data_IF_484137441911
#
_entry.id   IF_484137441911
#
_cell.length_a   1.000
_cell.length_b   1.000
_cell.length_c   1.000
_cell.angle_alpha   90.00
_cell.angle_beta   90.00
_cell.angle_gamma   90.00
#
_symmetry.space_group_name_H-M   'P 1'
#
loop_
_entity.id
_entity.type
_entity.pdbx_description
1 polymer ?
#
# COMPACT_ATOMS: atom_id res chain seq x y z
N UNK A 1 6.26 -21.40 7.88
CA UNK A 1 5.45 -20.65 7.15
C UNK A 1 4.45 -19.36 7.87
N UNK A 2 3.45 -19.58 9.21
CA UNK A 2 2.99 -18.31 9.36
C UNK A 2 3.90 -16.90 9.91
N UNK A 3 5.17 -17.39 10.43
CA UNK A 3 6.18 -16.24 10.24
C UNK A 3 6.81 -15.71 9.26
N UNK A 4 6.98 -16.77 8.32
CA UNK A 4 6.79 -16.47 6.86
C UNK A 4 6.51 -15.23 5.79
N UNK A 5 5.21 -15.41 6.08
CA UNK A 5 3.94 -14.95 5.93
C UNK A 5 3.67 -13.85 6.18
N UNK A 6 3.73 -13.41 8.04
CA UNK A 6 3.85 -12.36 8.51
C UNK A 6 4.93 -11.85 8.23
N UNK A 7 6.36 -12.05 8.04
CA UNK A 7 7.32 -11.44 7.55
C UNK A 7 7.36 -10.75 6.01
N UNK A 8 6.47 -11.56 5.10
CA UNK A 8 6.20 -11.03 3.73
C UNK A 8 5.32 -10.23 3.70
N UNK A 9 4.74 -9.86 4.58
CA UNK A 9 2.91 -9.12 4.41
C UNK A 9 3.91 -7.48 5.34
N UNK A 10 4.48 -7.95 6.08
CA UNK A 10 5.43 -6.50 6.71
C UNK A 10 6.16 -5.97 6.21
N UNK A 11 7.32 -6.68 5.02
CA UNK A 11 8.25 -5.64 4.33
C UNK A 11 7.39 -5.26 3.08
N UNK A 12 5.96 -5.82 2.78
CA UNK A 12 5.34 -5.41 1.46
C UNK A 12 4.62 -4.13 2.24
N UNK A 13 3.95 -4.08 3.31
CA UNK A 13 3.82 -2.97 3.99
C UNK A 13 4.98 -1.59 4.14
N UNK A 14 6.31 -1.79 4.66
CA UNK A 14 7.05 -0.86 5.13
C UNK A 14 7.64 -0.66 3.61
N UNK A 15 7.26 -1.71 2.22
CA UNK A 15 7.94 -0.94 0.75
C UNK A 15 6.90 0.28 0.77
N UNK A 16 5.72 -0.07 0.89
CA UNK A 16 4.66 0.84 0.44
C UNK A 16 4.58 2.10 1.01
N UNK A 17 4.75 2.27 2.56
CA UNK A 17 5.04 3.30 3.78
C UNK A 17 6.18 4.21 2.67
N UNK A 18 7.52 3.45 2.55
CA UNK A 18 8.79 4.03 1.71
C UNK A 18 8.02 5.01 1.09
N UNK A 19 7.03 4.35 0.09
CA UNK A 19 6.58 4.91 -1.39
C UNK A 19 6.22 6.12 -1.30
N UNK A 20 5.35 6.30 -0.28
CA UNK A 20 4.01 7.31 0.22
C UNK A 20 5.33 8.11 1.29
N UNK A 21 6.09 7.93 1.81
CA UNK A 21 6.81 8.89 2.28
C UNK A 21 7.66 10.32 1.27
N UNK A 22 6.69 11.37 1.60
CA UNK A 22 7.01 12.38 0.70
C UNK A 22 5.95 12.53 -0.58
N UNK A 23 5.41 11.48 -0.68
CA UNK A 23 4.00 11.96 -1.49
C UNK A 23 2.90 13.18 -1.00
N UNK A 24 2.81 14.17 -2.09
CA UNK A 24 1.61 15.42 -1.49
C UNK A 24 0.18 14.40 -1.02
N UNK A 25 -0.28 14.53 -0.12
CA UNK A 25 -1.89 14.14 0.29
C UNK A 25 -2.96 14.10 -1.46
N UNK A 26 -2.68 15.08 -1.83
CA UNK A 26 -2.98 15.00 -3.85
C UNK A 26 -2.55 14.25 -4.45
N UNK A 27 -1.53 13.77 -4.43
CA UNK A 27 -1.16 12.70 -5.23
C UNK A 27 -1.48 11.36 -4.65
N UNK A 28 -1.51 10.86 -3.71
CA UNK A 28 -1.57 9.52 -2.89
C UNK A 28 -3.79 9.04 -3.00
N UNK A 29 -4.51 10.24 -3.21
CA UNK A 29 -5.75 10.13 -3.27
C UNK A 29 -6.22 10.10 -4.35
N UNK A 30 -5.55 10.97 -5.98
CA UNK A 30 -5.97 10.72 -7.16
C UNK A 30 -5.54 9.73 -8.03
N UNK A 31 -6.73 8.72 -8.09
CA UNK A 31 -6.17 7.64 -9.23
C UNK A 31 -5.29 7.66 -10.19
N UNK A 32 -4.41 6.91 -10.21
CA UNK A 32 -2.95 6.84 -10.79
C UNK A 32 -3.11 5.74 -12.37
N UNK A 33 -4.50 5.06 -12.52
CA UNK A 33 -5.12 4.52 -13.41
C UNK A 33 -6.30 4.38 -13.81
N UNK A 34 -6.87 4.24 -15.39
CA UNK A 34 -8.21 4.68 -15.70
C UNK A 34 -8.81 3.71 -15.04
N UNK A 35 -8.60 3.09 -14.15
CA UNK A 35 -9.56 1.99 -13.38
C UNK A 35 -9.86 2.24 -11.94
N UNK A 36 -9.40 3.68 -11.35
CA UNK A 36 -9.70 4.39 -10.54
C UNK A 36 -8.71 4.28 -9.57
N UNK A 37 -7.79 3.17 -9.39
CA UNK A 37 -7.28 2.73 -8.78
C UNK A 37 -5.69 3.64 -8.02
N UNK A 38 -5.84 4.19 -6.85
CA UNK A 38 -4.97 5.18 -6.28
C UNK A 38 -4.39 4.64 -4.83
N UNK A 39 -3.03 4.98 -4.66
CA UNK A 39 -2.51 4.97 -3.84
C UNK A 39 -3.00 4.41 -2.06
N UNK A 40 -3.45 4.87 -1.89
CA UNK A 40 -4.68 5.00 -0.49
C UNK A 40 -5.56 3.83 -0.35
N UNK A 41 -6.04 3.37 -1.97
CA UNK A 41 -7.02 2.17 -1.84
C UNK A 41 -5.73 0.99 -1.86
N UNK A 42 -5.04 1.21 -2.60
CA UNK A 42 -3.67 -0.11 -2.12
C UNK A 42 -3.25 -0.35 -0.71
N UNK A 43 -3.21 0.97 -0.01
CA UNK A 43 -2.54 0.39 1.56
C UNK A 43 -4.34 0.02 2.56
N UNK A 44 -5.34 0.44 1.96
CA UNK A 44 -6.56 -0.16 2.36
C UNK A 44 -6.81 -1.39 2.34
N UNK A 45 -6.12 -1.58 0.59
CA UNK A 45 -6.64 -3.03 0.65
C UNK A 45 -5.60 -3.83 1.16
N UNK A 46 -4.36 -3.83 1.36
CA UNK A 46 -2.91 -4.65 1.91
C UNK A 46 -3.50 -4.83 3.39
N UNK A 47 -4.25 -4.09 4.12
CA UNK A 47 -4.75 -3.68 5.46
C UNK A 47 -5.65 -5.01 5.54
N UNK A 48 -6.36 -4.94 4.92
CA UNK A 48 -7.70 -6.05 5.35
C UNK A 48 -7.31 -7.39 4.74
N UNK A 49 -6.74 -7.93 4.04
CA UNK A 49 -6.14 -9.11 3.32
C UNK A 49 -5.27 -10.32 4.60
N UNK A 50 -4.98 -9.49 5.90
CA UNK A 50 -4.13 -10.15 6.67
C UNK A 50 -5.49 -10.91 7.37
#
# INVERSE_FOLDING_TARGET
MKADLQGYLQAARDAIVWKLDGASDYDIRRPMTPTGTNLLGLVKHLTFVE
#
